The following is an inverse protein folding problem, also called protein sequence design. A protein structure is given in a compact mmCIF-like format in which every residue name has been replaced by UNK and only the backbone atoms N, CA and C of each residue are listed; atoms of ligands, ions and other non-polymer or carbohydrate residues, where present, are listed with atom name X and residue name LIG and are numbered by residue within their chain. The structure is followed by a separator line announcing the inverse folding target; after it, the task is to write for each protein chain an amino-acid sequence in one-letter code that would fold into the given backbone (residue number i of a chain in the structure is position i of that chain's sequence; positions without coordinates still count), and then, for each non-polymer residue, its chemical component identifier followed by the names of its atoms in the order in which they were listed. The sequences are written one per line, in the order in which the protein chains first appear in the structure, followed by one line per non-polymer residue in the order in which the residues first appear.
data_IF_625810393449
#
_entry.id   IF_625810393449
#
_cell.length_a   1.000
_cell.length_b   1.000
_cell.length_c   1.000
_cell.angle_alpha   90.00
_cell.angle_beta   90.00
_cell.angle_gamma   90.00
#
_symmetry.space_group_name_H-M   'P 1'
#
loop_
_entity.id
_entity.type
_entity.pdbx_description
1 polymer ?
#
# COMPACT_ATOMS: atom_id res chain seq x y z
N UNK A 1 44.00 5.29 -7.93
CA UNK A 1 44.23 4.63 -5.86
C UNK A 1 43.34 4.71 -4.93
N UNK A 2 42.47 4.12 -5.42
CA UNK A 2 41.05 4.23 -4.09
C UNK A 2 39.59 5.17 -4.39
N UNK A 3 38.90 4.80 -5.02
CA UNK A 3 37.80 5.38 -4.78
C UNK A 3 37.03 5.22 -3.37
N UNK A 4 36.13 5.84 -2.94
CA UNK A 4 35.57 5.87 -1.45
C UNK A 4 33.69 5.86 -2.22
N UNK A 5 33.45 4.49 -2.29
CA UNK A 5 32.07 4.64 -2.36
C UNK A 5 31.15 5.03 -1.07
N UNK A 6 30.40 5.46 -0.54
CA UNK A 6 29.22 5.57 0.15
C UNK A 6 28.19 4.87 0.10
N UNK A 7 27.47 4.09 0.71
CA UNK A 7 26.83 3.41 0.92
C UNK A 7 25.33 4.03 0.85
N UNK A 8 24.29 3.61 -0.20
CA UNK A 8 23.08 3.84 -0.05
C UNK A 8 22.25 2.75 1.10
N UNK A 9 21.47 3.21 2.30
CA UNK A 9 20.99 2.73 3.17
C UNK A 9 19.58 2.60 2.36
N UNK A 10 19.25 1.43 1.49
CA UNK A 10 18.03 1.12 0.70
C UNK A 10 17.30 0.11 2.04
N UNK A 11 15.91 0.80 1.96
CA UNK A 11 14.73 0.00 2.25
C UNK A 11 14.72 -1.05 1.54
N UNK A 12 14.47 -2.45 1.90
CA UNK A 12 14.51 -3.31 0.98
C UNK A 12 12.76 -3.90 1.68
N UNK A 13 12.81 -4.36 0.81
CA UNK A 13 11.17 -5.45 0.15
C UNK A 13 11.81 -7.20 0.66
N UNK A 14 10.90 -7.72 1.16
CA UNK A 14 11.60 -9.36 0.97
C UNK A 14 9.98 -10.01 0.54
N UNK A 15 10.12 -10.48 -0.56
CA UNK A 15 8.83 -11.27 -1.09
C UNK A 15 9.34 -12.65 -0.98
N UNK A 16 8.04 -13.35 -0.81
CA UNK A 16 8.28 -14.81 -0.86
C UNK A 16 7.80 -15.19 -2.18
N UNK A 17 9.13 -15.95 -2.66
CA UNK A 17 9.01 -17.03 -3.64
C UNK A 17 10.09 -16.65 -5.32
N UNK A 18 11.34 -16.33 -4.90
CA UNK A 18 11.73 -16.84 -6.48
C UNK A 18 12.57 -18.47 -6.68
N UNK A 19 11.96 -19.11 -7.45
CA UNK A 19 12.13 -20.47 -7.40
C UNK A 19 12.18 -20.89 -9.26
N UNK A 20 13.41 -20.91 -9.37
CA UNK A 20 14.36 -21.23 -11.03
C UNK A 20 12.75 -22.21 -11.99
N UNK A 21 13.13 -21.01 -13.15
CA UNK A 21 12.31 -21.85 -14.50
C UNK A 21 13.65 -22.76 -14.61
N UNK A 22 13.18 -24.60 -14.52
CA UNK A 22 13.54 -25.14 -15.44
C UNK A 22 11.71 -26.09 -15.71
N UNK A 23 12.14 -26.89 -17.04
CA UNK A 23 10.37 -27.47 -16.89
C UNK A 23 9.88 -28.46 -16.17
N UNK A 24 8.81 -28.26 -16.44
CA UNK A 24 7.90 -29.53 -16.13
C UNK A 24 6.52 -28.98 -16.83
N UNK A 25 6.10 -30.22 -17.32
CA UNK A 25 4.37 -29.71 -18.14
C UNK A 25 3.62 -29.19 -17.31
N UNK A 26 2.45 -28.88 -18.20
CA UNK A 26 1.28 -28.66 -17.73
C UNK A 26 0.32 -29.73 -17.05
N UNK A 27 -0.50 -29.68 -16.23
CA UNK A 27 -2.19 -30.38 -16.04
C UNK A 27 -2.91 -29.46 -15.62
N UNK A 28 -4.15 -28.60 -16.59
CA UNK A 28 -5.06 -28.36 -16.23
C UNK A 28 -5.74 -28.92 -14.71
N UNK A 29 -5.81 -28.15 -13.49
CA UNK A 29 -6.89 -28.67 -12.77
C UNK A 29 -7.57 -27.53 -12.13
N UNK A 30 -8.87 -27.18 -13.40
CA UNK A 30 -9.67 -26.14 -12.62
C UNK A 30 -10.49 -27.39 -11.25
N UNK A 31 -9.70 -26.68 -10.21
CA UNK A 31 -10.49 -27.00 -8.39
C UNK A 31 -11.10 -25.57 -7.89
N UNK A 32 -11.79 -25.20 -8.68
CA UNK A 32 -12.79 -23.73 -7.82
C UNK A 32 -13.58 -25.02 -7.39
N UNK A 33 -13.89 -25.60 -6.51
CA UNK A 33 -15.37 -26.52 -6.08
C UNK A 33 -15.92 -25.38 -5.66
N UNK A 34 -17.40 -25.91 -5.73
CA UNK A 34 -18.39 -24.81 -5.30
C UNK A 34 -18.84 -24.45 -3.79
N UNK A 35 -17.78 -23.46 -3.07
CA UNK A 35 -17.74 -23.33 -1.79
C UNK A 35 -19.27 -22.91 -1.31
N UNK A 36 -19.23 -23.67 -0.22
CA UNK A 36 -20.81 -23.11 0.16
C UNK A 36 -20.74 -22.33 0.85
N UNK A 37 -22.37 -20.98 1.12
CA UNK A 37 -22.31 -19.91 0.85
C UNK A 37 -22.07 -19.28 2.12
N UNK A 38 -21.82 -20.37 3.38
CA UNK A 38 -21.09 -20.64 4.44
C UNK A 38 -19.71 -20.22 4.82
N UNK A 39 -19.19 -20.78 3.86
CA UNK A 39 -17.47 -20.45 3.23
C UNK A 39 -17.11 -19.14 2.61
N UNK A 40 -18.05 -18.78 2.57
CA UNK A 40 -17.74 -17.04 1.59
C UNK A 40 -17.31 -15.71 2.87
N UNK A 41 -16.84 -14.90 2.43
CA UNK A 41 -15.96 -14.04 3.17
C UNK A 41 -17.02 -13.22 3.25
N UNK A 42 -17.86 -12.76 4.49
CA UNK A 42 -18.38 -11.12 4.42
C UNK A 42 -17.34 -10.10 4.65
N UNK A 43 -17.22 -9.18 3.86
CA UNK A 43 -16.05 -8.23 3.91
C UNK A 43 -16.05 -7.43 5.20
N UNK A 44 -17.36 -6.49 5.16
CA UNK A 44 -17.57 -5.66 6.05
C UNK A 44 -18.16 -6.46 7.14
N UNK A 45 -18.60 -7.70 7.64
CA UNK A 45 -18.90 -8.40 8.70
C UNK A 45 -18.01 -8.83 9.21
N UNK A 46 -16.73 -9.22 8.63
CA UNK A 46 -15.64 -10.47 8.79
C UNK A 46 -14.86 -9.06 9.34
N UNK A 47 -14.57 -8.34 9.12
CA UNK A 47 -13.12 -7.04 9.20
C UNK A 47 -14.20 -6.12 10.50
N UNK A 48 -15.29 -5.86 11.02
CA UNK A 48 -15.97 -5.46 11.88
C UNK A 48 -15.76 -6.48 13.35
N UNK A 49 -16.22 -8.00 12.82
CA UNK A 49 -15.45 -8.87 13.50
C UNK A 49 -14.57 -9.06 14.66
N UNK A 50 -13.46 -9.17 13.63
CA UNK A 50 -11.98 -8.84 13.74
C UNK A 50 -11.61 -7.81 14.68
N UNK A 51 -11.77 -6.61 14.23
CA UNK A 51 -12.15 -5.43 14.94
C UNK A 51 -12.79 -5.01 16.25
N UNK A 52 -13.52 -5.76 16.46
CA UNK A 52 -14.35 -5.94 18.01
C UNK A 52 -13.40 -6.82 18.76
N UNK A 53 -13.03 -7.75 18.38
CA UNK A 53 -12.16 -8.49 19.25
C UNK A 53 -10.73 -7.55 19.84
N UNK A 54 -10.12 -7.72 18.70
CA UNK A 54 -8.62 -6.63 18.55
C UNK A 54 -8.48 -5.46 19.50
N UNK A 55 -9.98 -5.00 19.56
CA UNK A 55 -10.11 -3.10 19.88
C UNK A 55 -9.89 -3.32 21.35
N UNK A 56 -10.30 -4.07 22.17
CA UNK A 56 -9.45 -4.60 23.63
C UNK A 56 -8.44 -4.23 24.20
N UNK A 57 -7.76 -5.80 22.84
CA UNK A 57 -6.24 -5.51 23.40
C UNK A 57 -5.31 -4.16 22.94
N UNK A 58 -5.66 -3.86 21.54
CA UNK A 58 -5.30 -2.92 21.19
C UNK A 58 -5.40 -1.52 22.42
N UNK A 59 -6.50 -1.65 22.81
CA UNK A 59 -6.42 -0.34 23.99
C UNK A 59 -5.73 -0.40 24.84
N UNK A 60 -5.68 -1.73 25.70
CA UNK A 60 -4.64 -2.53 26.28
C UNK A 60 -3.15 -1.96 26.46
N UNK A 61 -2.84 -1.63 25.08
CA UNK A 61 -1.51 -1.08 24.67
C UNK A 61 -1.45 0.10 24.38
N UNK A 62 -2.52 0.65 24.73
CA UNK A 62 -3.12 2.56 23.47
C UNK A 62 -2.38 2.55 22.43
N UNK A 63 -2.74 1.05 22.05
CA UNK A 63 -2.71 0.97 20.58
C UNK A 63 -4.17 1.47 19.54
N UNK A 64 -4.32 2.23 18.43
CA UNK A 64 -5.58 2.73 18.02
C UNK A 64 -5.68 1.22 16.55
N UNK A 65 -6.49 0.89 16.63
CA UNK A 65 -7.12 -0.16 15.40
C UNK A 65 -7.97 0.55 14.54
N UNK A 66 -7.61 0.85 12.97
CA UNK A 66 -8.36 1.41 11.98
C UNK A 66 -8.50 0.35 11.37
N UNK A 67 -10.04 0.67 10.47
CA UNK A 67 -10.02 -0.13 9.40
C UNK A 67 -10.46 0.81 8.19
N UNK A 68 -10.15 0.35 7.22
CA UNK A 68 -10.71 0.95 5.47
C UNK A 68 -10.61 -0.18 4.70
N UNK A 69 -11.90 0.01 4.04
CA UNK A 69 -12.27 -0.62 2.60
C UNK A 69 -12.47 0.01 1.76
N UNK A 70 -11.82 -0.04 0.19
CA UNK A 70 -12.76 0.55 -1.15
C UNK A 70 -13.88 0.29 -1.01
N UNK A 71 -14.80 1.39 -1.54
CA UNK A 71 -16.03 1.01 -2.10
C UNK A 71 -16.43 0.06 -3.12
N UNK A 72 -15.43 -0.33 -4.06
CA UNK A 72 -15.83 -0.84 -5.00
C UNK A 72 -15.35 -2.79 -4.87
N UNK A 73 -15.40 -2.59 -3.43
CA UNK A 73 -15.33 -3.95 -3.10
C UNK A 73 -16.60 -4.86 -2.05
N UNK A 74 -16.94 -5.51 -3.29
CA UNK A 74 -18.38 -6.58 -2.61
C UNK A 74 -18.10 -7.07 -1.48
N UNK A 75 -19.38 -6.95 -0.57
CA UNK A 75 -19.81 -7.29 0.52
C UNK A 75 -19.66 -9.16 0.99
N UNK A 76 -19.93 -10.10 -0.16
CA UNK A 76 -19.47 -11.53 -0.47
C UNK A 76 -18.56 -11.36 -1.25
N UNK A 77 -17.41 -12.33 -1.13
CA UNK A 77 -16.18 -12.84 -1.28
C UNK A 77 -16.47 -14.35 -1.34
N UNK A 78 -16.13 -14.96 -2.63
CA UNK A 78 -16.44 -16.58 -2.70
C UNK A 78 -15.33 -16.83 -2.37
N UNK A 79 -14.16 -16.61 -1.10
CA UNK A 79 -13.03 -16.89 -1.13
C UNK A 79 -13.33 -17.60 0.71
N UNK A 80 -12.28 -18.42 0.61
CA UNK A 80 -12.23 -19.25 2.05
C UNK A 80 -12.41 -18.34 3.61
N UNK A 81 -13.64 -18.02 4.31
CA UNK A 81 -13.55 -17.22 5.12
C UNK A 81 -12.70 -17.57 6.79
N UNK A 82 -12.63 -18.80 7.00
CA UNK A 82 -11.33 -18.97 7.87
C UNK A 82 -9.67 -18.70 7.86
N UNK A 83 -9.89 -19.08 6.66
CA UNK A 83 -8.18 -18.95 6.03
C UNK A 83 -8.08 -17.44 6.09
N UNK A 84 -8.80 -16.76 5.84
CA UNK A 84 -8.60 -15.03 5.47
C UNK A 84 -8.70 -14.79 6.72
N UNK A 85 -9.55 -14.81 7.71
CA UNK A 85 -9.91 -14.72 8.94
C UNK A 85 -8.52 -14.54 9.92
N UNK A 86 -8.20 -16.21 9.84
CA UNK A 86 -6.96 -16.26 10.61
C UNK A 86 -5.76 -15.72 10.18
N UNK A 87 -5.20 -15.62 8.62
CA UNK A 87 -4.48 -14.45 8.56
C UNK A 87 -4.12 -13.75 8.78
N UNK A 88 -5.88 -12.53 9.07
CA UNK A 88 -6.15 -11.38 9.44
C UNK A 88 -5.75 -11.47 10.87
N UNK A 89 -6.50 -12.19 11.91
CA UNK A 89 -6.18 -12.05 13.14
C UNK A 89 -4.61 -12.18 13.30
N UNK A 90 -3.69 -13.42 12.77
CA UNK A 90 -2.28 -13.13 12.91
C UNK A 90 -1.64 -11.93 12.65
N UNK A 91 -1.86 -11.26 11.59
CA UNK A 91 -0.99 -9.61 10.94
C UNK A 91 -1.40 -8.67 11.74
N UNK A 92 -2.55 -8.82 12.54
CA UNK A 92 -3.53 -7.90 13.50
C UNK A 92 -2.79 -8.23 14.91
N UNK A 93 -2.76 -9.53 15.56
CA UNK A 93 -1.92 -9.32 16.22
C UNK A 93 -0.78 -9.43 17.08
N UNK A 94 -0.05 -9.64 15.62
CA UNK A 94 1.52 -8.80 15.22
C UNK A 94 1.24 -7.46 15.72
N UNK A 95 0.89 -6.72 14.81
CA UNK A 95 0.80 -5.18 14.56
C UNK A 95 0.45 -5.27 16.11
N UNK A 96 0.11 -5.21 16.61
CA UNK A 96 -0.77 -4.67 18.36
C UNK A 96 0.32 -5.03 19.06
N UNK A 97 0.91 -6.35 19.00
CA UNK A 97 2.18 -6.52 20.05
C UNK A 97 3.55 -5.98 19.85
N UNK A 98 3.47 -5.19 18.33
CA UNK A 98 4.83 -4.23 17.86
C UNK A 98 4.56 -2.56 18.27
N UNK A 99 3.27 -2.53 18.16
CA UNK A 99 2.76 -1.30 17.63
C UNK A 99 2.64 -0.45 18.99
N UNK A 100 3.46 -0.45 20.32
CA UNK A 100 2.59 0.06 21.40
C UNK A 100 2.29 1.44 21.41
N UNK A 101 1.19 2.46 22.04
CA UNK A 101 1.14 3.47 21.87
C UNK A 101 1.13 3.81 20.26
N UNK A 102 0.67 3.23 19.22
CA UNK A 102 1.02 3.26 18.22
C UNK A 102 -1.12 3.25 17.44
N UNK A 103 -0.67 3.25 16.49
CA UNK A 103 -1.91 2.70 15.07
C UNK A 103 -1.56 1.77 14.35
N UNK A 104 -2.34 0.79 14.68
CA UNK A 104 -2.70 -0.88 13.44
C UNK A 104 -4.02 -0.12 12.37
N UNK A 105 -3.26 -0.25 11.24
CA UNK A 105 -4.63 0.34 10.38
C UNK A 105 -4.63 -1.40 9.46
N UNK A 106 -5.84 -1.94 9.02
CA UNK A 106 -6.60 -2.79 8.38
C UNK A 106 -6.74 -2.22 6.88
N UNK A 107 -6.40 -2.41 5.92
CA UNK A 107 -6.49 -1.92 4.54
C UNK A 107 -7.21 -3.05 3.60
N UNK A 108 -8.41 -3.05 2.69
CA UNK A 108 -9.08 -4.10 2.03
C UNK A 108 -9.20 -2.87 0.41
N UNK A 109 -8.61 -3.10 -0.03
CA UNK A 109 -8.26 -2.73 -1.67
C UNK A 109 -8.34 -3.56 -2.86
N UNK A 110 -8.88 -3.22 -3.80
CA UNK A 110 -9.11 -4.23 -5.37
C UNK A 110 -8.09 -3.31 -6.19
N UNK A 111 -6.65 -3.86 -6.27
CA UNK A 111 -5.78 -3.85 -7.31
C UNK A 111 -5.93 -4.36 -8.94
N UNK A 112 -6.05 -3.30 -10.02
CA UNK A 112 -6.25 -3.76 -11.10
C UNK A 112 -5.15 -2.98 -11.97
N UNK A 113 -4.64 -3.82 -13.40
CA UNK A 113 -4.26 -3.05 -14.27
C UNK A 113 -4.53 -3.95 -15.61
N UNK A 114 -4.82 -2.51 -16.65
CA UNK A 114 -5.17 -3.13 -17.71
C UNK A 114 -4.39 -4.23 -18.44
N UNK A 115 -2.66 -4.62 -18.01
CA UNK A 115 -1.57 -5.91 -18.56
C UNK A 115 -1.41 -6.56 -17.41
N UNK A 116 -2.36 -6.64 -16.31
CA UNK A 116 -1.88 -7.95 -15.14
C UNK A 116 -3.24 -8.33 -14.46
N UNK A 117 -3.82 -8.93 -14.34
CA UNK A 117 -4.59 -9.96 -13.48
C UNK A 117 -5.17 -8.70 -12.49
N UNK A 118 -6.08 -8.54 -12.06
CA UNK A 118 -6.77 -7.62 -10.77
C UNK A 118 -6.10 -8.88 -9.44
N UNK A 119 -6.06 -8.12 -8.36
CA UNK A 119 -5.73 -8.70 -6.85
C UNK A 119 -6.78 -7.76 -5.97
N UNK A 120 -7.62 -8.57 -5.15
CA UNK A 120 -7.83 -8.48 -3.91
C UNK A 120 -6.63 -8.62 -2.96
N UNK A 121 -6.22 -7.16 -1.81
CA UNK A 121 -5.14 -6.70 -1.43
C UNK A 121 -5.94 -6.46 0.46
N UNK A 122 -5.25 -7.71 1.32
CA UNK A 122 -5.60 -6.96 2.90
C UNK A 122 -4.44 -7.17 2.99
N UNK A 123 -4.15 -5.27 3.56
CA UNK A 123 -3.14 -5.05 4.23
C UNK A 123 -3.52 -5.03 5.83
N UNK A 124 -2.26 -5.18 6.74
CA UNK A 124 -2.14 -4.83 7.91
C UNK A 124 -1.32 -4.01 8.20
N UNK A 125 -0.79 -2.63 8.37
CA UNK A 125 -0.49 -1.70 8.40
C UNK A 125 0.05 -1.35 10.03
N UNK A 126 1.27 -1.11 10.49
CA UNK A 126 1.90 -0.91 11.88
C UNK A 126 2.41 0.29 12.09
N UNK A 127 2.58 1.01 13.13
CA UNK A 127 3.90 2.16 13.10
C UNK A 127 4.71 2.13 14.27
N UNK A 128 4.81 0.92 14.52
CA UNK A 128 5.85 0.19 15.67
C UNK A 128 7.21 -0.31 15.36
N UNK A 129 8.35 -0.94 15.98
CA UNK A 129 9.28 -1.07 16.23
C UNK A 129 10.06 -1.52 14.63
N UNK A 130 9.23 -2.03 13.73
CA UNK A 130 10.27 -2.50 12.81
C UNK A 130 10.87 -3.89 12.94
N UNK A 131 11.41 -4.17 12.18
CA UNK A 131 12.14 -5.18 11.94
C UNK A 131 13.37 -4.93 10.85
N UNK A 132 14.95 -5.54 11.55
CA UNK A 132 15.37 -5.66 11.01
C UNK A 132 15.99 -6.22 9.73
N UNK A 133 17.00 -6.38 9.11
CA UNK A 133 16.99 -6.99 7.75
C UNK A 133 16.99 -8.85 7.88
N UNK A 134 17.84 -9.17 8.72
CA UNK A 134 18.34 -10.60 8.80
C UNK A 134 16.91 -10.77 9.59
N UNK A 135 15.82 -10.68 10.44
CA UNK A 135 14.74 -10.70 10.88
C UNK A 135 13.35 -10.56 9.72
N UNK A 136 13.89 -10.29 8.78
CA UNK A 136 12.83 -9.83 7.99
C UNK A 136 13.08 -10.97 6.67
N UNK A 137 14.31 -11.35 6.42
CA UNK A 137 14.69 -12.22 5.16
C UNK A 137 14.10 -13.76 5.75
N UNK A 138 13.74 -13.94 7.38
CA UNK A 138 13.74 -15.05 7.63
C UNK A 138 12.26 -15.07 8.27
N UNK A 139 11.19 -13.96 8.26
CA UNK A 139 10.02 -13.67 8.91
C UNK A 139 9.21 -14.68 8.19
N UNK A 140 9.34 -15.62 6.92
CA UNK A 140 8.90 -16.41 6.70
C UNK A 140 9.09 -18.20 6.19
N UNK A 141 10.56 -18.41 6.75
CA UNK A 141 11.40 -19.77 6.69
C UNK A 141 10.78 -20.57 8.05
N UNK A 142 10.29 -21.57 7.51
CA UNK A 142 9.74 -22.99 8.42
C UNK A 142 10.87 -23.09 9.07
N UNK A 143 11.59 -23.10 11.03
CA UNK A 143 12.45 -23.60 11.52
C UNK A 143 12.07 -24.92 11.36
N UNK A 144 13.73 -25.72 11.01
CA UNK A 144 13.95 -27.00 11.04
C UNK A 144 13.51 -28.07 12.32
N UNK A 145 14.52 -27.64 13.70
CA UNK A 145 14.26 -27.87 14.53
C UNK A 145 13.87 -27.26 15.84
N UNK A 146 12.81 -27.61 16.35
CA UNK A 146 11.94 -27.66 17.81
C UNK A 146 12.70 -28.76 18.32
N UNK A 147 13.89 -28.62 19.00
CA UNK A 147 14.72 -29.50 20.42
C UNK A 147 14.61 -29.10 21.52
N UNK A 148 13.42 -29.07 22.20
CA UNK A 148 12.81 -28.65 23.68
C UNK A 148 14.85 -27.99 24.47
N UNK A 149 15.05 -27.36 24.28
CA UNK A 149 16.28 -27.38 25.24
C UNK A 149 16.99 -25.78 25.80
N UNK A 150 16.84 -24.83 24.80
CA UNK A 150 17.75 -23.13 25.28
C UNK A 150 16.55 -22.27 24.89
N UNK A 151 16.25 -21.30 26.00
CA UNK A 151 15.39 -20.39 25.76
C UNK A 151 17.07 -19.24 25.56
N UNK A 152 16.82 -19.11 24.26
CA UNK A 152 17.66 -17.35 24.04
C UNK A 152 16.38 -16.29 23.51
N UNK A 153 17.50 -15.18 24.52
CA UNK A 153 16.68 -14.36 25.42
C UNK A 153 16.10 -12.79 24.17
N UNK A 154 16.24 -12.96 22.71
CA UNK A 154 15.15 -12.69 21.95
C UNK A 154 14.84 -13.05 20.52
N UNK A 155 13.89 -14.20 21.04
CA UNK A 155 13.42 -15.24 19.39
C UNK A 155 12.28 -15.76 19.71
N UNK A 156 10.92 -14.83 19.85
CA UNK A 156 10.18 -15.62 19.46
C UNK A 156 9.83 -15.87 18.17
N UNK A 157 10.38 -17.53 17.35
CA UNK A 157 10.43 -17.34 15.99
C UNK A 157 8.57 -17.60 15.77
N UNK A 158 7.74 -17.03 15.34
CA UNK A 158 6.39 -16.89 15.25
C UNK A 158 6.08 -17.89 14.27
N UNK A 159 5.52 -19.24 14.08
CA UNK A 159 4.91 -20.31 13.72
C UNK A 159 3.74 -19.72 13.15
N UNK A 160 3.44 -18.51 12.84
CA UNK A 160 2.08 -18.22 12.29
C UNK A 160 1.95 -17.61 11.10
N UNK A 161 3.47 -17.41 10.71
CA UNK A 161 3.77 -16.35 9.56
C UNK A 161 4.08 -17.02 8.49
N UNK A 162 4.79 -18.61 8.57
CA UNK A 162 4.67 -19.02 7.79
C UNK A 162 3.53 -20.21 7.65
N UNK A 163 3.02 -20.24 8.17
CA UNK A 163 1.33 -20.65 7.96
C UNK A 163 0.56 -19.81 6.95
N UNK A 164 0.24 -18.82 7.73
CA UNK A 164 -0.53 -17.13 7.01
C UNK A 164 0.59 -17.45 5.50
N UNK A 165 1.80 -17.73 5.07
CA UNK A 165 2.04 -18.15 4.39
C UNK A 165 1.78 -19.12 3.38
N UNK A 166 1.50 -20.29 3.66
CA UNK A 166 1.05 -21.63 3.34
C UNK A 166 -0.40 -21.59 2.86
N UNK A 167 -0.88 -20.90 3.96
CA UNK A 167 -2.75 -20.65 3.46
C UNK A 167 -2.91 -19.53 2.39
N UNK A 168 -2.00 -18.98 2.34
CA UNK A 168 -2.30 -17.40 0.83
C UNK A 168 -2.35 -18.24 -0.30
N UNK A 169 -0.72 -19.15 -0.50
CA UNK A 169 -0.38 -19.87 -1.39
C UNK A 169 -1.69 -20.93 -1.76
N UNK A 170 -2.22 -21.60 -0.94
CA UNK A 170 -3.63 -22.38 -1.33
C UNK A 170 -4.51 -21.83 -1.92
N UNK A 171 -4.80 -20.66 -1.52
CA UNK A 171 -5.57 -19.54 -2.28
C UNK A 171 -5.33 -19.12 -3.97
N UNK A 172 -3.82 -19.01 -3.99
CA UNK A 172 -3.74 -18.98 -5.10
C UNK A 172 -2.69 -17.29 -4.95
N UNK A 173 -2.46 -17.06 -3.91
CA UNK A 173 -2.23 -15.49 -3.35
C UNK A 173 -0.12 -15.80 -3.10
N UNK A 174 -0.55 -14.45 -3.22
CA UNK A 174 1.31 -13.94 -2.30
C UNK A 174 0.93 -13.44 -1.21
N UNK A 175 1.95 -13.50 -0.21
CA UNK A 175 2.51 -12.48 0.70
C UNK A 175 3.57 -11.27 0.60
N UNK A 176 3.35 -10.04 0.97
CA UNK A 176 4.41 -8.98 0.93
C UNK A 176 4.61 -8.59 1.96
N UNK A 177 6.04 -8.35 2.46
CA UNK A 177 6.48 -7.92 3.77
C UNK A 177 7.32 -6.47 3.62
N UNK A 178 7.21 -5.23 3.90
CA UNK A 178 8.07 -4.24 4.13
C UNK A 178 8.07 -3.48 5.89
N UNK A 179 8.95 -3.21 6.20
CA UNK A 179 9.27 -3.04 7.67
C UNK A 179 10.62 -2.40 7.62
N UNK A 180 10.36 -1.39 8.47
CA UNK A 180 11.91 -0.32 8.94
C UNK A 180 11.79 -0.19 10.54
N UNK A 181 13.10 -0.57 10.95
CA UNK A 181 13.11 0.18 12.31
C UNK A 181 13.17 1.20 12.52
N UNK A 182 11.59 1.41 13.70
CA UNK A 182 11.40 2.65 14.24
C UNK A 182 10.22 3.43 13.33
N UNK A 183 9.95 2.38 12.27
CA UNK A 183 8.84 3.42 11.41
C UNK A 183 7.78 2.46 11.16
N UNK A 184 7.48 0.96 11.60
CA UNK A 184 6.98 0.19 11.95
C UNK A 184 6.72 -0.89 10.55
N UNK A 185 5.65 -1.59 10.21
CA UNK A 185 5.52 -2.82 9.35
C UNK A 185 4.48 -2.81 8.33
N UNK A 186 4.46 -3.42 7.29
CA UNK A 186 3.21 -3.64 6.57
C UNK A 186 3.23 -5.36 6.06
N UNK A 187 2.25 -5.75 6.35
CA UNK A 187 2.05 -7.37 5.69
C UNK A 187 1.13 -6.58 4.79
N UNK A 188 0.69 -7.26 3.40
CA UNK A 188 0.20 -7.71 2.10
C UNK A 188 -0.13 -8.77 1.77
N UNK A 189 -1.49 -9.37 1.98
CA UNK A 189 -1.96 -10.70 1.27
C UNK A 189 -2.40 -10.14 -0.41
N UNK A 190 -2.03 -10.65 -1.23
CA UNK A 190 -2.31 -10.76 -2.27
C UNK A 190 -3.23 -11.84 -2.86
N UNK A 191 -4.21 -11.63 -3.77
CA UNK A 191 -5.16 -12.84 -3.70
C UNK A 191 -5.58 -12.34 -5.11
N UNK A 192 -5.32 -13.29 -6.45
CA UNK A 192 -5.88 -12.30 -7.99
C UNK A 192 -7.40 -12.68 -7.58
N UNK A 193 -8.12 -11.58 -7.98
CA UNK A 193 -9.28 -11.16 -7.94
C UNK A 193 -9.73 -11.92 -9.10
N UNK A 194 -9.89 -12.70 -10.06
CA UNK A 194 -10.33 -13.61 -11.09
C UNK A 194 -10.72 -14.64 -10.89
N UNK A 195 -9.69 -15.38 -9.86
CA UNK A 195 -10.26 -16.56 -9.32
C UNK A 195 -11.30 -16.67 -8.33
N UNK A 196 -11.65 -15.41 -7.55
CA UNK A 196 -12.39 -15.19 -6.73
C UNK A 196 -13.70 -14.67 -7.09
N UNK A 197 -14.14 -13.86 -9.16
CA UNK A 197 -15.11 -13.62 -9.04
C UNK A 197 -15.19 -14.53 -10.66
N UNK A 198 -15.19 -15.41 -10.75
CA UNK A 198 -15.63 -16.02 -11.39
C UNK A 198 -16.94 -16.79 -11.55
N UNK A 199 -17.74 -15.92 -12.41
CA UNK A 199 -18.95 -16.92 -12.77
C UNK A 199 -19.03 -17.11 -14.35
N UNK A 200 -19.07 -18.42 -15.11
CA UNK A 200 -19.54 -18.06 -16.08
C UNK A 200 -20.77 -17.38 -16.61
N UNK A 201 -20.51 -16.09 -17.00
CA UNK A 201 -21.55 -15.18 -17.52
C UNK A 201 -21.56 -15.06 -18.77
N UNK A 202 -22.20 -15.68 -19.70
CA UNK A 202 -22.16 -14.83 -20.89
C UNK A 202 -22.84 -14.18 -21.10
N UNK A 203 -22.66 -12.90 -21.39
CA UNK A 203 -23.98 -11.78 -21.73
C UNK A 203 -24.43 -11.18 -20.86
N UNK A 204 -24.00 -10.64 -19.90
CA UNK A 204 -24.70 -9.60 -19.38
C UNK A 204 -24.17 -7.96 -18.77
N UNK A 205 -24.95 -6.90 -19.62
CA UNK A 205 -23.90 -5.62 -19.58
C UNK A 205 -23.37 -5.62 -17.97
N UNK A 206 -21.84 -5.01 -18.12
CA UNK A 206 -21.04 -4.43 -17.31
C UNK A 206 -21.83 -3.52 -16.90
N UNK A 207 -22.43 -3.40 -15.80
CA UNK A 207 -22.84 -1.26 -15.50
C UNK A 207 -21.72 -0.81 -15.61
N UNK A 208 -21.92 0.79 -16.60
CA UNK A 208 -21.56 1.41 -16.74
C UNK A 208 -21.17 2.40 -15.23
N UNK A 209 -19.81 2.15 -14.98
CA UNK A 209 -19.15 2.79 -13.52
C UNK A 209 -19.51 4.47 -13.47
N UNK A 210 -20.21 4.80 -12.54
CA UNK A 210 -20.95 6.00 -12.66
C UNK A 210 -19.68 6.89 -13.10
N UNK A 211 -20.00 8.36 -14.19
CA UNK A 211 -18.96 8.61 -14.84
C UNK A 211 -18.34 9.77 -13.76
N UNK A 212 -17.23 9.40 -13.27
CA UNK A 212 -15.74 10.34 -13.24
C UNK A 212 -15.20 10.53 -14.31
N UNK A 213 -14.80 12.47 -13.97
CA UNK A 213 -14.27 12.69 -15.41
C UNK A 213 -12.93 12.04 -15.59
N UNK A 214 -12.68 11.81 -16.09
CA UNK A 214 -11.16 10.99 -16.60
C UNK A 214 -10.15 12.18 -16.84
N UNK A 215 -8.98 11.84 -16.29
CA UNK A 215 -7.99 12.83 -16.15
C UNK A 215 -6.80 12.53 -16.62
N UNK A 216 -6.91 11.61 -18.32
CA UNK A 216 -6.21 11.38 -18.99
C UNK A 216 -4.73 12.45 -19.40
N UNK A 217 -4.95 13.13 -19.66
CA UNK A 217 -4.18 14.11 -20.38
C UNK A 217 -3.20 14.37 -19.06
N UNK A 218 -3.09 14.13 -17.51
CA UNK A 218 -2.11 14.56 -16.83
C UNK A 218 -1.62 13.57 -16.95
N UNK A 219 -0.42 13.68 -16.85
CA UNK A 219 1.30 13.66 -16.02
C UNK A 219 1.08 13.94 -14.66
N UNK A 220 1.62 12.51 -13.52
CA UNK A 220 1.66 13.18 -11.96
C UNK A 220 3.18 12.34 -11.75
N UNK A 221 3.65 13.23 -11.03
CA UNK A 221 4.62 12.44 -10.47
C UNK A 221 4.16 12.48 -8.68
N UNK A 222 4.75 11.24 -7.97
CA UNK A 222 4.24 10.87 -6.69
C UNK A 222 5.88 10.66 -6.24
N UNK A 223 5.87 11.30 -4.99
CA UNK A 223 7.59 11.74 -4.54
C UNK A 223 6.94 11.07 -2.94
N UNK A 224 7.64 9.98 -2.84
CA UNK A 224 7.19 9.34 -1.16
C UNK A 224 8.39 8.74 -1.00
N UNK A 225 9.18 8.46 -0.01
CA UNK A 225 10.27 7.60 0.27
C UNK A 225 10.05 6.10 0.32
N UNK A 226 8.51 5.62 0.77
CA UNK A 226 8.23 4.49 0.49
C UNK A 226 7.36 3.97 -0.92
N UNK A 227 8.25 3.09 -1.45
CA UNK A 227 7.85 2.53 -2.60
C UNK A 227 6.67 1.67 -2.64
N UNK A 228 5.84 1.61 -1.59
CA UNK A 228 4.73 0.80 -1.49
C UNK A 228 3.77 2.23 -1.53
N UNK A 229 3.60 3.16 -0.70
CA UNK A 229 2.81 4.83 -0.88
C UNK A 229 2.65 5.13 -1.78
N UNK A 230 4.43 4.69 -3.02
CA UNK A 230 4.17 5.81 -4.17
C UNK A 230 3.74 4.63 -5.09
N UNK A 231 3.50 3.19 -4.85
CA UNK A 231 2.95 2.27 -5.46
C UNK A 231 1.43 2.12 -5.45
N UNK A 232 1.04 2.61 -4.32
CA UNK A 232 -0.23 2.90 -3.75
C UNK A 232 -0.94 3.56 -3.78
N UNK A 233 -0.24 4.72 -4.61
CA UNK A 233 -0.72 6.43 -5.26
C UNK A 233 -1.42 5.87 -6.52
N UNK A 234 0.08 5.54 -7.17
CA UNK A 234 0.10 4.53 -8.55
C UNK A 234 -0.72 3.61 -9.03
N UNK A 235 -1.29 2.97 -8.47
CA UNK A 235 -2.73 2.09 -8.33
C UNK A 235 -3.71 3.20 -8.38
N UNK A 236 -3.93 3.35 -7.43
CA UNK A 236 -4.99 4.32 -7.36
C UNK A 236 -5.86 4.81 -8.23
N UNK A 237 -4.43 6.05 -9.11
CA UNK A 237 -4.50 6.79 -10.52
C UNK A 237 -3.90 6.34 -11.71
N UNK A 238 -3.85 4.79 -11.66
CA UNK A 238 -3.25 4.16 -13.04
C UNK A 238 -4.30 4.42 -14.29
N UNK A 239 -5.51 4.23 -13.68
CA UNK A 239 -6.85 4.53 -14.81
C UNK A 239 -7.16 5.77 -14.85
N UNK A 240 -6.98 6.55 -14.52
CA UNK A 240 -7.57 8.14 -14.21
C UNK A 240 -6.70 8.92 -14.31
N UNK A 241 -5.41 9.07 -15.09
CA UNK A 241 -4.29 9.82 -15.89
C UNK A 241 -3.24 9.15 -16.40
N UNK A 242 -2.95 10.04 -17.25
CA UNK A 242 -1.53 10.08 -18.37
C UNK A 242 -0.19 9.23 -17.79
N UNK A 243 -0.14 9.06 -17.42
CA UNK A 243 1.28 8.78 -16.91
C UNK A 243 1.78 9.13 -15.60
N UNK A 244 2.76 8.23 -14.56
CA UNK A 244 3.12 8.51 -12.89
C UNK A 244 4.37 7.95 -13.00
N UNK A 245 4.99 8.93 -13.32
CA UNK A 245 6.46 9.04 -12.01
C UNK A 245 6.39 8.85 -10.46
N UNK A 246 7.62 7.93 -10.69
CA UNK A 246 8.34 7.67 -9.07
C UNK A 246 9.27 8.39 -8.73
N UNK A 247 9.56 9.40 -7.82
CA UNK A 247 10.38 9.81 -6.84
C UNK A 247 10.98 9.62 -5.37
N UNK A 248 11.69 9.51 -5.15
CA UNK A 248 12.00 8.41 -3.47
C UNK A 248 12.60 9.35 -2.34
N UNK A 249 12.87 11.08 -2.87
CA UNK A 249 13.29 12.07 -2.22
C UNK A 249 13.27 13.03 -3.26
N UNK A 250 13.32 14.35 -2.73
CA UNK A 250 13.18 15.89 -3.31
C UNK A 250 14.29 15.98 -4.57
N UNK A 251 15.32 15.36 -4.39
CA UNK A 251 16.00 15.46 -5.45
C UNK A 251 15.62 14.86 -7.29
N UNK A 252 15.24 13.16 -7.04
CA UNK A 252 14.86 12.18 -7.77
C UNK A 252 13.67 12.93 -8.54
N UNK A 253 12.66 14.06 -7.59
CA UNK A 253 11.89 14.46 -7.93
C UNK A 253 12.18 16.15 -8.99
N UNK A 254 12.95 16.62 -8.71
CA UNK A 254 13.64 17.49 -9.20
C UNK A 254 14.29 17.20 -10.76
N UNK A 255 14.91 16.02 -10.85
CA UNK A 255 15.60 15.37 -12.10
C UNK A 255 14.35 15.00 -12.88
N UNK A 256 13.03 14.55 -12.64
CA UNK A 256 12.22 14.13 -13.42
C UNK A 256 11.43 15.38 -13.86
N UNK A 257 11.54 16.38 -12.82
CA UNK A 257 10.65 17.37 -13.13
C UNK A 257 11.23 18.34 -14.64
N UNK A 258 12.80 18.42 -14.72
CA UNK A 258 13.83 18.48 -15.70
C UNK A 258 13.54 18.02 -16.84
N UNK A 259 13.40 16.63 -16.67
CA UNK A 259 13.31 16.13 -18.21
C UNK A 259 11.84 15.30 -18.29
N UNK A 260 11.04 15.56 -17.91
CA UNK A 260 9.61 14.86 -17.88
C UNK A 260 8.76 15.96 -17.90
N UNK A 261 7.54 15.93 -18.87
CA UNK A 261 5.76 16.96 -18.30
C UNK A 261 5.77 16.47 -17.55
N UNK A 262 4.97 16.84 -16.34
CA UNK A 262 4.52 16.79 -14.94
C UNK A 262 3.60 17.98 -15.23
N UNK A 263 2.18 17.42 -14.35
CA UNK A 263 1.04 18.36 -14.72
C UNK A 263 0.54 18.60 -13.18
N UNK A 264 1.09 17.97 -12.05
CA UNK A 264 0.71 17.53 -10.64
C UNK A 264 1.65 16.90 -10.14
N UNK A 265 2.42 17.27 -9.08
CA UNK A 265 3.38 16.94 -8.02
C UNK A 265 2.66 16.20 -6.94
N UNK A 266 2.33 14.79 -6.27
CA UNK A 266 2.01 14.38 -5.14
C UNK A 266 3.14 14.25 -3.90
N UNK A 267 3.47 15.02 -2.90
CA UNK A 267 4.11 15.29 -2.39
C UNK A 267 4.68 14.91 -1.24
N UNK A 268 5.06 13.86 -0.36
CA UNK A 268 5.66 14.00 0.69
C UNK A 268 6.09 14.60 1.48
N UNK A 269 6.03 15.10 2.57
CA UNK A 269 6.55 16.56 3.62
C UNK A 269 7.97 15.38 3.98
N UNK A 270 8.07 14.50 4.31
CA UNK A 270 8.49 13.68 5.65
C UNK A 270 9.53 12.67 4.84
N UNK A 271 10.09 13.29 3.68
CA UNK A 271 11.39 12.17 3.05
C UNK A 271 12.92 12.65 3.57
N UNK A 272 13.79 11.05 3.21
CA UNK A 272 15.39 11.64 3.82
C UNK A 272 15.60 12.17 2.71
N UNK A 273 17.04 12.76 3.08
CA UNK A 273 18.16 13.59 1.87
C UNK A 273 17.65 14.80 1.29
N UNK A 274 16.58 15.21 0.73
CA UNK A 274 15.91 16.28 0.65
C UNK A 274 14.37 16.42 0.93
N UNK A 275 13.58 16.75 1.82
CA UNK A 275 12.22 16.85 2.32
C UNK A 275 11.39 17.65 1.24
N UNK A 276 10.04 17.41 1.38
CA UNK A 276 8.74 18.25 0.72
C UNK A 276 9.03 19.31 0.87
N UNK A 277 9.28 19.97 1.79
CA UNK A 277 9.35 21.53 2.25
C UNK A 277 10.04 22.19 1.90
N UNK A 278 11.47 21.33 1.50
CA UNK A 278 12.90 21.87 1.13
C UNK A 278 12.98 21.53 -0.41
N UNK A 279 12.31 20.69 -0.88
CA UNK A 279 12.20 19.94 -2.90
C UNK A 279 11.09 21.15 -2.79
N UNK A 280 10.12 22.07 -2.51
CA UNK A 280 9.08 22.77 -2.73
C UNK A 280 9.28 23.65 -2.84
N UNK A 281 10.07 24.50 -2.04
CA UNK A 281 10.77 26.05 -2.35
C UNK A 281 12.44 25.75 -3.58
N UNK A 282 12.58 24.58 -3.45
CA UNK A 282 13.54 24.80 -3.92
C UNK A 282 13.16 24.55 -6.23
N UNK A 283 11.77 24.13 -6.15
CA UNK A 283 10.71 23.95 -7.13
C UNK A 283 10.19 25.30 -7.68
N UNK A 284 10.10 25.82 -6.74
CA UNK A 284 9.70 27.67 -6.56
C UNK A 284 10.49 28.42 -6.99
N UNK A 285 11.66 28.66 -6.57
CA UNK A 285 12.57 29.13 -6.90
C UNK A 285 13.47 28.85 -7.38
N UNK A 286 12.97 27.78 -8.82
CA UNK A 286 13.91 27.27 -9.80
C UNK A 286 14.31 28.54 -10.92
N UNK A 287 13.64 29.57 -11.31
CA UNK A 287 12.62 29.74 -12.25
C UNK A 287 13.03 28.83 -13.65
N UNK A 288 12.42 27.84 -13.54
CA UNK A 288 12.02 26.64 -14.97
C UNK A 288 11.07 27.29 -14.92
N UNK A 289 10.11 26.33 -16.23
CA UNK A 289 8.97 26.32 -16.69
C UNK A 289 8.41 25.42 -15.82
N UNK A 290 8.44 24.50 -15.02
CA UNK A 290 7.84 23.57 -13.97
C UNK A 290 7.68 24.86 -12.73
N UNK A 291 8.44 26.00 -12.63
CA UNK A 291 8.64 26.43 -11.02
C UNK A 291 6.71 26.33 -10.69
N UNK A 292 6.14 26.45 -11.29
CA UNK A 292 5.08 26.62 -11.30
C UNK A 292 3.90 25.62 -11.17
N UNK A 293 4.45 24.17 -11.15
CA UNK A 293 3.63 22.78 -10.82
C UNK A 293 3.18 22.97 -9.59
N UNK A 294 1.39 22.26 -9.71
CA UNK A 294 1.04 22.18 -9.21
C UNK A 294 1.58 20.95 -8.08
N UNK A 295 1.65 21.77 -6.48
CA UNK A 295 2.44 20.48 -5.27
C UNK A 295 0.85 20.34 -4.54
N UNK A 296 0.95 18.75 -4.39
CA UNK A 296 -0.19 18.72 -3.28
C UNK A 296 0.36 18.19 -2.50
N UNK A 297 0.23 18.39 -0.83
CA UNK A 297 1.27 18.16 0.24
C UNK A 297 0.58 16.58 0.51
N UNK A 298 1.35 15.88 1.11
CA UNK A 298 0.66 14.12 1.69
C UNK A 298 1.51 14.20 3.27
N UNK A 299 0.72 14.12 3.76
CA UNK A 299 1.48 13.84 4.96
C UNK A 299 0.27 13.42 6.48
N UNK A 300 1.00 12.48 7.06
CA UNK A 300 -0.16 12.08 8.40
C UNK A 300 0.14 13.16 9.39
N UNK A 301 1.41 14.30 9.58
CA UNK A 301 1.19 14.89 10.51
C UNK A 301 0.05 16.21 10.16
N UNK A 302 -0.52 16.21 11.77
CA UNK A 302 -1.62 17.07 11.86
C UNK A 302 -1.62 18.82 11.79
N UNK A 303 -0.17 19.44 12.32
CA UNK A 303 0.42 20.55 11.65
C UNK A 303 0.38 20.92 10.23
N UNK A 304 0.62 19.92 9.32
CA UNK A 304 1.24 20.36 7.99
C UNK A 304 -0.69 19.89 7.22
N UNK A 305 -1.33 19.44 8.07
CA UNK A 305 -2.97 19.06 7.31
C UNK A 305 -3.36 20.29 7.18
N UNK A 306 -3.08 21.44 8.13
CA UNK A 306 -3.59 22.18 7.63
C UNK A 306 -3.09 23.56 6.75
N UNK A 307 -4.04 23.45 5.35
CA UNK A 307 -4.09 24.21 4.24
C UNK A 307 -2.61 25.45 4.28
N UNK A 308 -3.47 26.42 5.26
CA UNK A 308 -2.24 27.64 5.48
C UNK A 308 -1.11 27.34 5.50
N UNK A 309 -0.91 26.38 6.26
CA UNK A 309 1.27 26.31 6.42
C UNK A 309 1.77 26.01 5.20
N UNK A 310 0.91 24.63 4.53
CA UNK A 310 1.63 24.31 3.22
C UNK A 310 1.33 25.95 2.08
N UNK A 311 0.62 26.45 2.10
CA UNK A 311 0.48 27.58 1.10
C UNK A 311 1.45 28.44 1.17
N UNK A 312 2.11 28.93 2.60
CA UNK A 312 3.50 29.55 2.67
C UNK A 312 4.24 29.35 2.58
N UNK A 313 4.37 27.74 2.45
CA UNK A 313 5.81 27.29 1.97
C UNK A 313 5.56 26.97 0.30
N UNK A 314 4.62 26.99 -0.31
CA UNK A 314 4.04 27.47 -1.82
C UNK A 314 3.61 26.03 -2.59
N UNK A 315 3.34 25.10 -1.57
CA UNK A 315 2.00 24.53 -1.91
C UNK A 315 0.94 24.09 -2.27
N UNK A 316 0.01 23.69 -2.52
CA UNK A 316 -0.82 24.38 -3.50
C UNK A 316 -2.50 23.90 -2.80
N UNK A 317 -2.37 22.39 -2.36
CA UNK A 317 -3.64 22.03 -1.57
C UNK A 317 -2.56 21.06 -0.35
N UNK A 318 -3.46 19.73 0.32
CA UNK A 318 -3.20 19.33 1.06
C UNK A 318 -3.82 17.68 0.98
N UNK A 319 -3.57 16.70 1.27
CA UNK A 319 -3.82 14.80 1.16
C UNK A 319 -3.45 14.28 2.80
N UNK A 320 -4.38 14.41 3.80
CA UNK A 320 -4.50 13.62 5.08
C UNK A 320 -3.88 12.02 4.42
N UNK A 321 -2.71 11.44 5.15
CA UNK A 321 -2.72 9.95 5.02
C UNK A 321 -3.20 9.92 6.25
N UNK A 322 -3.99 8.30 5.76
CA UNK A 322 -4.07 7.06 4.78
C UNK A 322 -4.76 8.19 3.64
N UNK A 323 -4.50 8.09 2.63
CA UNK A 323 -5.31 8.60 1.40
C UNK A 323 -6.80 7.59 1.01
N UNK A 324 -8.17 7.77 0.70
CA UNK A 324 -9.24 7.32 -0.01
C UNK A 324 -8.78 8.03 -1.43
N UNK A 325 -9.11 6.73 -2.28
CA UNK A 325 -9.03 6.75 -3.70
C UNK A 325 -10.04 8.13 -4.62
N UNK A 326 -11.15 8.18 -3.99
CA UNK A 326 -12.14 9.70 -3.96
C UNK A 326 -11.11 10.58 -3.58
N UNK A 327 -10.61 10.80 -2.18
CA UNK A 327 -9.99 11.95 -1.82
C UNK A 327 -8.91 12.32 -2.24
N UNK A 328 -7.87 11.44 -3.38
CA UNK A 328 -7.32 11.09 -4.56
C UNK A 328 -7.18 12.04 -5.57
N UNK A 329 -8.62 11.76 -6.25
CA UNK A 329 -9.42 12.09 -7.13
C UNK A 329 -9.94 13.18 -7.39
N UNK A 330 -10.10 13.85 -5.73
CA UNK A 330 -10.59 15.26 -5.83
C UNK A 330 -9.51 16.19 -5.75
N UNK A 331 -8.59 15.90 -5.66
CA UNK A 331 -7.64 16.48 -6.12
C UNK A 331 -6.71 16.89 -7.41
N UNK A 332 -7.37 16.01 -7.94
CA UNK A 332 -7.50 16.64 -10.20
C UNK A 332 -8.93 17.39 -10.52
N UNK A 333 -10.07 17.10 -9.74
CA UNK A 333 -11.44 17.96 -9.73
C UNK A 333 -11.14 19.79 -9.45
N UNK A 334 -10.82 19.97 -8.33
CA UNK A 334 -10.24 21.18 -8.19
C UNK A 334 -8.91 21.71 -8.95
N UNK A 335 -7.60 20.88 -9.62
CA UNK A 335 -7.02 21.13 -10.25
C UNK A 335 -7.69 21.46 -11.59
N UNK A 336 -8.74 20.92 -12.38
CA UNK A 336 -9.29 21.08 -13.57
C UNK A 336 -10.52 22.83 -13.74
N UNK A 337 -11.12 22.52 -12.26
CA UNK A 337 -11.28 23.51 -12.30
C UNK A 337 -10.94 24.83 -12.00
N UNK A 338 -9.52 25.19 -11.77
CA UNK A 338 -8.78 26.26 -11.59
C UNK A 338 -8.39 26.51 -13.06
N UNK A 339 -7.85 25.30 -13.72
CA UNK A 339 -7.57 25.65 -15.83
C UNK A 339 -8.78 25.83 -16.38
N UNK A 340 -9.47 26.01 -15.87
CA UNK A 340 -11.27 25.90 -16.54
C UNK A 340 -11.23 27.75 -16.17
N UNK A 341 -11.01 27.98 -15.16
CA UNK A 341 -10.84 29.69 -14.70
C UNK A 341 -10.27 30.60 -15.12
N UNK A 342 -8.99 30.03 -15.82
CA UNK A 342 -7.75 31.20 -16.43
C UNK A 342 -7.87 30.75 -17.45
N UNK A 343 -8.96 30.41 -18.38
CA UNK A 343 -9.01 30.77 -19.66
C UNK A 343 -9.81 31.28 -20.07
N UNK A 344 -11.22 31.96 -19.39
CA UNK A 344 -12.05 33.19 -19.62
C UNK A 344 -11.49 34.58 -19.63
#
# INVERSE_FOLDING_TARGET
MKINSHRNHGKRIALANSASLVGASNPSNSVISTLPTEAHFQVRRSLAAIKSVWQKQAGAQNTKLVVYITNDIPENLPIDAHKIQYCLNNLVSNAIKFAKNGTVNIIVTKIASKQAKPYLVFSVQDNGEGMEQEMLARVFKHSPDHDKSQKMTYGYIDTSLPITNDLIEQLGGKILVESQVGRGTTFSLLLPYTQIVSPKIKGADLPRAANFRQFSDYNVLVVDDYNLNQLTVKIMLHDHVSKIYTASNGYEALEILHSCPVDLVLMDIHMPVLDGIEATLKIRESGQDWAGVRIVAMTADPHYQHMRLCRKIGMDDTLAKPFRKNNLLGVFENAAIAHESVAV
#
